data_IF_586854048476
#
_entry.id   IF_586854048476
#
_cell.length_a   1.000
_cell.length_b   1.000
_cell.length_c   1.000
_cell.angle_alpha   90.00
_cell.angle_beta   90.00
_cell.angle_gamma   90.00
#
_symmetry.space_group_name_H-M   'P 1'
#
loop_
_entity.id
_entity.type
_entity.pdbx_description
1 polymer ?
#
# COMPACT_ATOMS: atom_id res chain seq x y z
N UNK A 1 17.27 -7.44 20.22
CA UNK A 1 17.64 -6.10 20.77
C UNK A 1 17.52 -4.75 19.93
N UNK A 2 17.41 -3.70 20.23
CA UNK A 2 17.48 -2.83 19.36
C UNK A 2 18.29 -2.38 18.39
N UNK A 3 19.35 -2.87 18.79
CA UNK A 3 21.12 -2.64 17.84
C UNK A 3 20.88 -4.00 16.46
N UNK A 4 20.55 -5.38 17.21
CA UNK A 4 20.21 -6.42 16.38
C UNK A 4 19.13 -5.83 15.46
N UNK A 5 18.10 -5.21 15.65
CA UNK A 5 16.88 -4.81 14.84
C UNK A 5 17.02 -3.69 13.67
N UNK A 6 18.06 -2.98 13.95
CA UNK A 6 18.21 -1.91 13.11
C UNK A 6 19.48 -2.18 12.26
N UNK A 7 20.18 -2.78 12.77
CA UNK A 7 21.11 -3.73 11.59
C UNK A 7 20.61 -4.63 10.33
N UNK A 8 19.58 -5.65 11.27
CA UNK A 8 18.77 -6.09 10.08
C UNK A 8 17.53 -5.11 9.23
N UNK A 9 16.94 -4.09 9.81
CA UNK A 9 16.40 -3.89 8.92
C UNK A 9 17.64 -2.85 7.84
N UNK A 10 18.13 -2.50 8.42
CA UNK A 10 19.27 -1.89 7.67
C UNK A 10 19.80 -2.90 6.02
N UNK A 11 19.75 -3.92 6.28
CA UNK A 11 19.77 -4.83 4.97
C UNK A 11 19.16 -5.07 4.12
N UNK A 12 17.82 -4.88 4.81
CA UNK A 12 16.75 -4.96 3.58
C UNK A 12 16.44 -4.05 2.90
N UNK A 13 17.24 -5.21 1.14
CA UNK A 13 16.59 -3.84 -0.18
C UNK A 13 15.42 -3.07 0.11
N UNK A 14 16.50 -1.82 -0.50
CA UNK A 14 15.67 -0.31 -0.85
C UNK A 14 16.04 0.42 0.61
N UNK A 15 16.52 -0.09 1.80
CA UNK A 15 17.02 0.97 2.61
C UNK A 15 18.63 1.55 2.49
N UNK A 16 18.42 2.57 2.62
CA UNK A 16 19.70 3.37 2.38
C UNK A 16 20.71 3.54 3.79
N UNK A 17 19.74 3.52 4.70
CA UNK A 17 19.96 3.63 6.30
C UNK A 17 18.92 3.74 7.16
N UNK A 18 19.57 3.05 8.59
CA UNK A 18 18.61 3.32 9.25
C UNK A 18 19.38 4.31 10.86
N UNK A 19 18.85 5.05 11.19
CA UNK A 19 18.58 5.79 12.76
C UNK A 19 18.04 5.17 13.64
N UNK A 20 18.31 4.93 14.63
CA UNK A 20 17.80 5.03 16.21
C UNK A 20 18.68 5.20 17.33
N UNK A 21 18.16 5.11 18.47
CA UNK A 21 19.11 5.41 19.46
C UNK A 21 20.02 4.77 20.06
N UNK A 22 20.65 3.82 19.56
CA UNK A 22 21.66 3.20 19.70
C UNK A 22 22.56 3.36 18.54
N UNK A 23 22.34 3.93 17.70
CA UNK A 23 23.25 5.14 16.42
C UNK A 23 22.78 4.50 14.98
N UNK A 24 23.38 4.70 14.04
CA UNK A 24 23.31 4.94 12.52
C UNK A 24 23.53 3.41 11.92
N UNK A 25 23.26 2.77 11.03
CA UNK A 25 23.19 1.79 10.49
C UNK A 25 23.38 1.52 9.04
N UNK A 26 24.01 0.99 8.40
CA UNK A 26 23.73 0.67 6.64
C UNK A 26 25.00 -0.19 6.76
N UNK A 27 23.50 -1.23 5.97
CA UNK A 27 24.02 -2.76 4.91
C UNK A 27 24.19 -3.76 5.99
N UNK A 28 23.41 -3.87 7.57
CA UNK A 28 23.84 -4.49 8.58
C UNK A 28 24.60 -4.34 10.40
N UNK A 29 25.52 -3.44 9.59
CA UNK A 29 26.51 -2.39 10.33
C UNK A 29 26.25 -1.06 10.86
N UNK A 30 26.83 -1.11 12.27
CA UNK A 30 26.81 -0.03 12.71
C UNK A 30 27.98 1.29 12.49
N UNK A 31 27.28 1.94 11.67
CA UNK A 31 28.76 2.69 11.08
C UNK A 31 29.30 3.72 12.37
N UNK A 32 28.12 4.57 12.96
CA UNK A 32 27.94 5.36 14.11
C UNK A 32 27.08 5.16 15.43
N UNK A 33 28.11 4.96 16.44
CA UNK A 33 27.72 4.79 17.68
C UNK A 33 26.58 6.00 18.12
N UNK A 34 26.00 5.53 19.53
CA UNK A 34 25.04 6.43 19.97
C UNK A 34 25.75 7.84 20.10
N UNK A 35 25.01 9.01 19.76
CA UNK A 35 25.77 10.48 20.27
C UNK A 35 24.38 11.29 20.62
N UNK A 36 24.35 12.25 21.59
CA UNK A 36 23.87 13.29 21.69
C UNK A 36 22.34 13.21 20.91
N UNK A 37 22.58 13.35 19.22
CA UNK A 37 21.55 13.66 18.47
C UNK A 37 21.05 12.33 18.36
N UNK A 38 21.13 11.24 18.51
CA UNK A 38 20.42 9.93 18.84
C UNK A 38 19.25 9.46 19.95
N UNK A 39 19.59 10.80 21.13
CA UNK A 39 18.27 10.97 22.37
C UNK A 39 17.01 11.00 21.57
N UNK A 40 16.89 11.67 20.33
CA UNK A 40 15.87 12.42 19.29
C UNK A 40 14.79 11.23 19.45
N UNK A 41 15.68 9.50 19.19
CA UNK A 41 14.85 8.74 18.73
C UNK A 41 14.34 7.42 20.27
N UNK A 42 14.71 8.33 21.47
CA UNK A 42 13.65 7.98 22.78
C UNK A 42 12.34 8.39 22.98
N UNK A 43 11.60 8.07 23.10
CA UNK A 43 10.54 8.10 23.82
C UNK A 43 9.61 8.12 24.31
N UNK A 44 8.97 8.87 25.57
CA UNK A 44 8.40 8.41 27.28
C UNK A 44 7.79 6.83 27.27
N UNK A 45 7.33 6.30 25.99
CA UNK A 45 6.37 5.11 26.24
C UNK A 45 7.03 3.92 25.26
N UNK A 46 8.11 4.32 24.15
CA UNK A 46 8.90 3.79 22.78
C UNK A 46 10.23 4.10 22.99
N UNK A 47 10.71 3.76 21.43
CA UNK A 47 11.83 4.12 20.60
C UNK A 47 10.93 4.31 19.24
N UNK A 48 11.55 5.37 18.51
CA UNK A 48 11.22 5.64 16.99
C UNK A 48 12.77 5.17 16.64
N UNK A 49 12.63 4.48 15.35
CA UNK A 49 13.66 4.35 14.15
C UNK A 49 13.36 5.16 13.02
N UNK A 50 14.43 5.76 12.40
CA UNK A 50 14.12 6.34 11.30
C UNK A 50 14.65 5.15 10.14
N UNK A 51 13.88 4.74 9.53
CA UNK A 51 14.09 3.84 8.15
C UNK A 51 14.63 5.15 6.84
N UNK A 52 15.60 5.31 6.42
CA UNK A 52 15.82 6.15 5.12
C UNK A 52 15.97 5.12 4.15
N UNK A 53 14.71 4.77 3.11
CA UNK A 53 14.57 4.71 2.25
C UNK A 53 15.47 4.93 0.70
N UNK A 54 16.06 3.98 0.28
CA UNK A 54 16.91 4.73 -1.13
C UNK A 54 15.66 4.47 -2.84
N UNK A 55 14.42 4.00 -2.30
CA UNK A 55 13.65 3.94 -3.41
C UNK A 55 12.44 4.97 -3.16
N UNK A 56 11.63 5.55 -4.10
CA UNK A 56 10.50 6.31 -4.26
C UNK A 56 9.24 5.87 -3.42
N UNK A 57 9.24 6.57 -2.70
CA UNK A 57 8.07 6.05 -1.21
C UNK A 57 6.82 5.63 -1.62
N UNK A 58 6.50 6.72 -2.98
CA UNK A 58 4.72 6.35 -3.65
C UNK A 58 5.18 5.39 -4.85
N UNK A 59 5.66 4.20 -4.44
CA UNK A 59 5.76 3.51 -5.83
C UNK A 59 5.70 2.05 -5.09
N UNK A 60 5.79 0.97 -6.07
CA UNK A 60 5.54 -0.47 -5.78
C UNK A 60 6.67 -0.76 -5.06
N UNK A 61 8.01 -0.27 -5.12
CA UNK A 61 9.09 -0.58 -4.16
C UNK A 61 8.98 -0.23 -3.63
N UNK A 62 8.61 1.18 -2.98
CA UNK A 62 7.66 1.44 -1.06
C UNK A 62 7.36 0.61 -0.95
N UNK A 63 6.35 0.41 -1.78
CA UNK A 63 5.14 -1.02 -1.04
C UNK A 63 5.79 -1.84 -0.27
N UNK A 64 6.55 -2.24 -1.33
CA UNK A 64 7.05 -3.73 -1.00
C UNK A 64 7.94 -3.93 0.35
N UNK A 65 8.92 -2.50 0.52
CA UNK A 65 9.51 -2.18 1.53
C UNK A 65 9.02 -2.21 2.72
N UNK A 66 7.74 -1.64 2.86
CA UNK A 66 7.08 -1.51 4.06
C UNK A 66 6.38 -2.94 4.34
N UNK A 67 5.90 -3.95 3.48
CA UNK A 67 5.73 -5.21 3.97
C UNK A 67 7.22 -5.78 3.89
N UNK A 68 8.18 -6.32 3.56
CA UNK A 68 9.45 -6.23 4.19
C UNK A 68 9.90 -6.15 6.16
N UNK A 69 9.38 -4.65 5.58
CA UNK A 69 9.58 -3.83 7.04
C UNK A 69 8.55 -4.64 8.22
N UNK A 70 7.43 -4.75 8.18
CA UNK A 70 6.26 -5.04 8.94
C UNK A 70 6.44 -6.35 9.44
N UNK A 71 6.53 -7.29 8.27
CA UNK A 71 7.27 -9.07 8.15
C UNK A 71 8.54 -9.15 8.54
N UNK A 72 9.27 -8.21 8.60
CA UNK A 72 10.70 -8.78 9.73
C UNK A 72 10.65 -9.19 11.37
N UNK A 73 11.25 -10.12 11.56
CA UNK A 73 10.93 -10.56 12.89
C UNK A 73 11.88 -9.00 14.01
N UNK A 74 10.54 -9.67 14.98
CA UNK A 74 11.08 -7.64 16.07
C UNK A 74 10.90 -8.25 17.04
N UNK A 75 11.80 -7.83 18.26
CA UNK A 75 11.75 -8.42 19.31
C UNK A 75 10.69 -7.65 20.74
N UNK A 76 10.02 -6.61 19.71
CA UNK A 76 8.76 -6.09 20.38
C UNK A 76 7.65 -5.41 19.62
N UNK A 77 7.03 -5.25 20.08
CA UNK A 77 5.62 -4.62 19.24
C UNK A 77 6.14 -3.46 17.90
N UNK A 78 5.68 -3.34 16.79
CA UNK A 78 5.96 -2.39 16.17
C UNK A 78 5.38 -1.89 15.39
N UNK A 79 5.93 -0.83 15.33
CA UNK A 79 4.18 0.10 14.21
C UNK A 79 5.04 0.98 13.16
N UNK A 80 4.73 0.13 11.86
CA UNK A 80 5.56 1.28 10.76
C UNK A 80 4.36 2.28 10.01
N UNK A 81 5.50 3.15 10.10
CA UNK A 81 4.36 4.82 9.15
C UNK A 81 5.32 5.29 8.56
N UNK A 82 5.20 6.71 7.88
CA UNK A 82 5.69 7.15 6.56
C UNK A 82 4.69 6.98 5.23
N UNK A 83 5.15 7.56 4.43
CA UNK A 83 4.41 8.00 3.48
C UNK A 83 3.99 7.17 2.52
N UNK A 84 5.20 5.83 2.53
CA UNK A 84 4.66 4.51 1.92
C UNK A 84 3.87 3.47 2.90
N UNK A 85 3.94 3.74 3.95
CA UNK A 85 3.26 3.09 4.72
C UNK A 85 1.44 3.76 4.94
N UNK A 86 1.16 4.25 5.02
CA UNK A 86 -0.02 5.53 4.77
C UNK A 86 -0.77 4.78 3.74
N UNK A 87 -0.44 4.88 2.77
CA UNK A 87 -0.26 4.54 1.12
C UNK A 87 -0.88 3.22 0.62
N UNK A 88 -0.38 2.31 1.61
CA UNK A 88 -0.41 0.79 1.67
C UNK A 88 -1.73 0.54 2.64
N UNK A 89 -1.87 1.29 3.76
CA UNK A 89 -3.21 1.32 4.90
C UNK A 89 -4.26 1.84 3.91
N UNK A 90 -4.16 2.87 3.40
CA UNK A 90 -5.03 3.55 2.47
C UNK A 90 -5.49 2.38 1.79
N UNK A 91 -4.83 1.50 0.79
CA UNK A 91 -5.17 1.03 -0.42
C UNK A 91 -5.98 -0.17 0.37
N UNK A 92 -5.39 -0.73 1.74
CA UNK A 92 -5.80 -1.90 1.91
C UNK A 92 -7.32 -1.62 3.11
N UNK A 93 -7.55 -0.47 3.73
CA UNK A 93 -8.61 0.26 4.12
C UNK A 93 -9.96 -0.02 3.10
N UNK A 94 -9.41 0.67 1.91
CA UNK A 94 -10.46 0.83 0.71
C UNK A 94 -10.81 -0.55 0.25
N UNK A 95 -10.08 -1.42 0.20
CA UNK A 95 -10.08 -2.78 -0.99
C UNK A 95 -10.69 -3.95 0.52
N UNK A 96 -10.96 -3.41 1.71
CA UNK A 96 -11.41 -4.16 2.72
C UNK A 96 -12.84 -3.93 2.88
N UNK A 97 -13.36 -3.26 2.44
CA UNK A 97 -14.73 -1.95 2.58
C UNK A 97 -15.21 -2.26 1.15
N UNK A 98 -14.80 -2.71 0.54
CA UNK A 98 -15.29 -2.66 -1.24
C UNK A 98 -16.40 -3.90 -0.89
N UNK A 99 -15.86 -5.11 -0.87
CA UNK A 99 -16.69 -6.24 -1.27
C UNK A 99 -18.38 -5.81 -0.43
N UNK A 100 -17.97 -5.29 1.25
CA UNK A 100 -19.19 -4.96 2.15
C UNK A 100 -20.34 -4.18 1.39
N UNK A 101 -19.60 -2.54 0.46
CA UNK A 101 -20.33 -1.92 -0.47
C UNK A 101 -20.82 -2.38 -1.13
N UNK A 102 -20.33 -3.08 -2.45
CA UNK A 102 -20.75 -3.57 -3.37
C UNK A 102 -21.91 -4.84 -3.04
N UNK A 103 -21.73 -5.85 -2.11
CA UNK A 103 -23.24 -5.96 -1.19
C UNK A 103 -24.31 -5.19 -0.46
N UNK A 104 -24.23 -4.16 0.00
CA UNK A 104 -25.19 -4.02 0.21
C UNK A 104 -25.41 -3.09 -0.66
N UNK A 105 -24.83 -2.30 -2.00
CA UNK A 105 -25.64 -1.31 -2.80
C UNK A 105 -26.24 -2.80 -3.57
N UNK A 106 -25.81 -3.73 -4.05
CA UNK A 106 -26.51 -4.83 -4.76
C UNK A 106 -27.86 -5.39 -4.26
N UNK A 107 -27.55 -5.65 -2.84
CA UNK A 107 -28.65 -5.97 -2.26
C UNK A 107 -29.73 -5.20 -2.11
N UNK A 108 -29.72 -4.07 -1.76
CA UNK A 108 -30.53 -2.69 -1.94
C UNK A 108 -30.95 -2.49 -3.34
N UNK A 109 -30.50 -2.81 -4.50
CA UNK A 109 -30.94 -2.35 -5.94
C UNK A 109 -31.73 -3.53 -6.39
N UNK A 110 -31.46 -4.82 -5.95
CA UNK A 110 -32.09 -5.56 -6.19
C UNK A 110 -33.47 -6.06 -5.18
N UNK A 111 -33.70 -5.41 -4.22
CA UNK A 111 -34.79 -5.23 -3.49
C UNK A 111 -35.92 -4.24 -3.56
N UNK A 112 -35.31 -3.43 -4.10
CA UNK A 112 -36.18 -2.55 -4.62
C UNK A 112 -36.69 -2.46 -5.83
N UNK A 113 -36.09 -3.13 -7.19
CA UNK A 113 -35.88 -3.20 -8.04
C UNK A 113 -37.17 -4.96 -8.86
N UNK A 114 -37.16 -5.62 -7.02
CA UNK A 114 -37.83 -6.48 -6.71
C UNK A 114 -39.28 -6.23 -6.53
N UNK A 115 -39.30 -5.39 -5.54
CA UNK A 115 -40.44 -4.92 -5.68
C UNK A 115 -41.39 -3.46 -6.14
N UNK A 116 -40.54 -3.46 -7.20
CA UNK A 116 -41.13 -2.80 -8.23
C UNK A 116 -41.75 -3.13 -9.64
N UNK A 117 -41.09 -4.38 -9.80
CA UNK A 117 -41.43 -5.53 -10.77
C UNK A 117 -42.17 -6.71 -10.87
N UNK A 118 -42.23 -7.26 -8.75
CA UNK A 118 -42.92 -8.36 -8.25
C UNK A 118 -41.86 -9.79 -9.15
N UNK A 119 -40.70 -9.59 -9.95
CA UNK A 119 -40.00 -10.64 -10.27
C UNK A 119 -38.62 -10.48 -9.43
N UNK A 120 -38.14 -11.79 -9.62
CA UNK A 120 -36.98 -11.92 -9.10
C UNK A 120 -35.70 -12.09 -10.08
N UNK A 121 -36.23 -12.70 -11.83
CA UNK A 121 -35.49 -12.73 -12.90
C UNK A 121 -34.84 -11.82 -13.37
N UNK A 122 -35.61 -10.66 -13.34
CA UNK A 122 -35.82 -9.16 -13.78
C UNK A 122 -34.84 -8.66 -13.30
N UNK A 123 -34.70 -8.08 -11.84
CA UNK A 123 -34.04 -7.64 -10.97
C UNK A 123 -32.33 -8.42 -10.94
N UNK A 124 -32.60 -9.64 -10.93
CA UNK A 124 -31.02 -10.38 -11.19
C UNK A 124 -30.02 -9.95 -12.35
N UNK A 125 -30.92 -9.64 -13.60
CA UNK A 125 -30.06 -9.86 -14.98
C UNK A 125 -29.75 -8.38 -15.07
N UNK A 126 -30.81 -7.79 -14.54
CA UNK A 126 -30.53 -6.12 -14.37
C UNK A 126 -28.65 -6.15 -13.71
N UNK A 127 -28.76 -6.07 -12.91
CA UNK A 127 -27.71 -6.01 -11.42
C UNK A 127 -26.48 -6.93 -12.33
N UNK A 128 -26.46 -8.11 -13.05
CA UNK A 128 -25.29 -8.89 -13.52
C UNK A 128 -25.08 -8.26 -14.58
N UNK A 129 -25.94 -7.63 -15.90
CA UNK A 129 -25.42 -6.86 -17.09
C UNK A 129 -24.95 -5.30 -16.39
N UNK A 130 -25.44 -4.88 -15.69
CA UNK A 130 -25.00 -3.48 -14.34
C UNK A 130 -23.13 -3.82 -14.01
N UNK A 131 -23.17 -4.96 -13.51
CA UNK A 131 -21.74 -5.37 -13.13
C UNK A 131 -20.73 -5.87 -14.01
N UNK A 132 -21.48 -6.47 -14.98
CA UNK A 132 -20.31 -6.66 -16.20
C UNK A 132 -19.93 -5.29 -17.37
N UNK A 133 -21.21 -4.36 -17.24
CA UNK A 133 -20.81 -3.27 -18.28
C UNK A 133 -19.71 -2.44 -17.25
N UNK A 134 -19.98 -2.55 -16.01
CA UNK A 134 -19.09 -1.51 -14.97
C UNK A 134 -17.75 -2.14 -14.93
N UNK A 135 -17.69 -3.08 -15.01
CA UNK A 135 -16.05 -4.33 -14.83
C UNK A 135 -15.59 -4.13 -16.55
N UNK A 136 -16.43 -3.74 -17.70
CA UNK A 136 -15.92 -3.96 -18.91
C UNK A 136 -15.09 -2.23 -18.70
N UNK A 137 -15.78 -1.35 -18.17
CA UNK A 137 -15.62 -0.03 -18.29
C UNK A 137 -14.20 0.17 -17.71
N UNK A 138 -14.20 -0.09 -16.42
CA UNK A 138 -12.83 -0.06 -15.60
C UNK A 138 -11.88 -0.58 -16.48
N UNK A 139 -12.25 -2.21 -16.79
CA UNK A 139 -11.22 -2.42 -17.54
C UNK A 139 -10.69 -2.53 -18.62
N UNK A 140 -11.61 -1.90 -19.52
CA UNK A 140 -11.18 -0.88 -20.88
C UNK A 140 -10.21 0.41 -20.22
N UNK A 141 -10.90 1.08 -19.07
CA UNK A 141 -9.57 2.17 -18.92
C UNK A 141 -8.22 1.95 -18.53
N UNK A 142 -8.03 0.73 -17.71
CA UNK A 142 -6.57 0.07 -17.17
C UNK A 142 -6.40 -0.34 -18.98
N UNK A 143 -6.76 -0.71 -19.76
CA UNK A 143 -6.10 -1.40 -20.41
C UNK A 143 -5.43 -0.23 -21.11
N UNK A 144 -6.40 0.85 -21.34
CA UNK A 144 -6.04 2.33 -22.42
C UNK A 144 -4.96 2.71 -21.38
N UNK A 145 -5.15 3.05 -20.34
CA UNK A 145 -4.47 4.62 -20.09
C UNK A 145 -2.88 3.79 -19.14
N UNK A 146 -3.89 2.64 -18.05
CA UNK A 146 -2.39 2.35 -17.16
C UNK A 146 -1.04 1.11 -17.98
N UNK A 147 -1.72 0.15 -19.07
CA UNK A 147 -1.51 -0.89 -19.85
C UNK A 147 -0.65 -0.25 -20.86
N UNK A 148 -0.99 1.17 -21.86
CA UNK A 148 -0.78 1.87 -22.69
C UNK A 148 -1.18 1.22 -23.98
N UNK A 149 -2.08 0.47 -23.97
CA UNK A 149 -2.24 -0.10 -25.90
C UNK A 149 -2.69 0.95 -26.76
N UNK A 150 -3.66 1.94 -26.02
CA UNK A 150 -3.39 3.42 -27.29
C UNK A 150 -3.08 4.35 -27.13
N UNK A 151 -1.89 4.37 -26.70
CA UNK A 151 -1.09 5.71 -26.60
C UNK A 151 -0.12 6.25 -27.81
N UNK A 152 -0.19 4.92 -28.39
CA UNK A 152 0.58 5.92 -30.11
C UNK A 152 -0.26 6.25 -30.78
N UNK A 153 -1.63 6.18 -30.70
CA UNK A 153 -2.98 6.58 -31.51
C UNK A 153 -3.72 7.92 -31.14
N UNK A 154 -3.46 8.16 -29.26
CA UNK A 154 -3.65 8.84 -28.63
C UNK A 154 -3.02 9.95 -28.26
N UNK A 155 -1.86 9.82 -27.99
CA UNK A 155 -0.68 10.43 -28.14
C UNK A 155 -0.22 10.87 -26.60
N UNK A 156 -0.72 10.14 -25.98
CA UNK A 156 -0.61 10.21 -24.52
C UNK A 156 1.15 9.37 -23.79
N UNK A 157 1.46 9.75 -22.90
CA UNK A 157 2.22 9.01 -21.95
C UNK A 157 1.57 7.96 -21.19
N UNK A 158 1.96 6.42 -21.06
CA UNK A 158 1.41 5.67 -20.48
C UNK A 158 2.17 5.88 -18.82
N UNK A 159 0.98 5.97 -17.67
CA UNK A 159 1.55 5.81 -16.87
C UNK A 159 2.63 4.78 -15.89
N UNK A 160 2.77 3.62 -17.14
CA UNK A 160 3.08 2.30 -17.29
C UNK A 160 4.91 2.76 -16.48
N UNK A 161 5.45 1.94 -15.33
CA UNK A 161 6.71 1.78 -14.83
C UNK A 161 7.43 3.02 -15.08
N UNK A 162 8.18 3.67 -13.61
CA UNK A 162 8.67 3.96 -13.04
C UNK A 162 10.17 3.34 -13.48
N UNK A 163 11.00 4.52 -14.41
CA UNK A 163 12.53 3.90 -15.12
C UNK A 163 12.81 4.85 -15.42
N UNK A 164 13.61 6.24 -14.88
CA UNK A 164 14.51 6.92 -15.25
C UNK A 164 15.57 6.60 -13.97
#
# INVERSE_FOLDING_TARGET
TIDQYSARLSHLPGVARVDSLTGSYIGGQRLIGPNPGSLRFAGQQGTWLSVVASVEPLSALGEHLVHEVRTSPAPFQVLVSGRSAELVDSKHSVASHLPLALGLIGIITFVVLFLFTGSVVMPLKALVLNLLSLTATFGAMVWIFQEGHLSGLLGFTPVGTLDT
#
